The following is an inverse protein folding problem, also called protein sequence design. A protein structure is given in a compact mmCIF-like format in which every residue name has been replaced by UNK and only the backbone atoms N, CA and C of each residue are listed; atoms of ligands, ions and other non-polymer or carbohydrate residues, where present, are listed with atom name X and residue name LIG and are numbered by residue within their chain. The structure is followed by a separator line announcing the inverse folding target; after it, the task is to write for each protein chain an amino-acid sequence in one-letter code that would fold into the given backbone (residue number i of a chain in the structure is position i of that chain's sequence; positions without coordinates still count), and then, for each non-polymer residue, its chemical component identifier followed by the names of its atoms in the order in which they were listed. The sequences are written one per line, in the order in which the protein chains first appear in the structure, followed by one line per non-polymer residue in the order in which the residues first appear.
data_IF_985779821958
#
_entry.id   IF_985779821958
#
_cell.length_a   1.000
_cell.length_b   1.000
_cell.length_c   1.000
_cell.angle_alpha   90.00
_cell.angle_beta   90.00
_cell.angle_gamma   90.00
#
_symmetry.space_group_name_H-M   'P 1'
#
loop_
_entity.id
_entity.type
_entity.pdbx_description
1 polymer ?
#
# COMPACT_ATOMS: atom_id res chain seq x y z
N UNK A 1 -22.74 7.63 -23.54
CA UNK A 1 -21.38 8.38 -22.77
C UNK A 1 -22.27 9.93 -23.36
N UNK A 2 -21.70 10.50 -22.84
CA UNK A 2 -22.11 12.14 -23.03
C UNK A 2 -21.12 12.76 -24.26
N UNK A 3 -21.68 13.38 -25.60
CA UNK A 3 -20.77 13.07 -26.91
C UNK A 3 -19.43 14.34 -26.48
N UNK A 4 -19.78 15.26 -24.75
CA UNK A 4 -18.44 16.15 -24.62
C UNK A 4 -17.61 15.12 -23.83
N UNK A 5 -17.85 14.18 -23.19
CA UNK A 5 -17.11 12.98 -22.18
C UNK A 5 -16.20 12.61 -23.82
N UNK A 6 -16.63 12.38 -24.45
CA UNK A 6 -15.99 11.46 -25.62
C UNK A 6 -14.72 12.60 -26.19
N UNK A 7 -15.02 13.66 -26.25
CA UNK A 7 -14.64 14.69 -26.84
C UNK A 7 -13.46 15.17 -26.13
N UNK A 8 -13.56 15.33 -24.86
CA UNK A 8 -12.27 15.62 -24.08
C UNK A 8 -11.90 14.51 -23.73
N UNK A 9 -12.16 13.38 -23.75
CA UNK A 9 -11.04 11.80 -23.87
C UNK A 9 -10.08 11.88 -25.18
N UNK A 10 -10.97 12.28 -26.32
CA UNK A 10 -10.02 11.83 -27.40
C UNK A 10 -9.42 13.32 -27.74
N UNK A 11 -9.49 14.53 -27.17
CA UNK A 11 -8.62 15.62 -27.86
C UNK A 11 -7.15 15.45 -26.70
N UNK A 12 -7.45 14.60 -25.40
CA UNK A 12 -6.35 14.33 -24.58
C UNK A 12 -5.76 12.36 -24.19
N UNK A 13 -5.94 12.25 -25.56
CA UNK A 13 -5.62 10.52 -26.15
C UNK A 13 -5.47 10.02 -24.57
N UNK A 14 -7.05 10.29 -23.61
CA UNK A 14 -7.16 9.68 -22.72
C UNK A 14 -8.43 7.96 -22.97
N UNK A 15 -8.25 7.19 -22.54
CA UNK A 15 -8.62 6.33 -22.96
C UNK A 15 -9.79 5.41 -21.73
N UNK A 16 -11.11 4.81 -21.68
CA UNK A 16 -11.69 4.15 -20.36
C UNK A 16 -11.39 2.65 -20.50
N UNK A 17 -10.40 2.55 -19.60
CA UNK A 17 -9.55 0.46 -19.76
C UNK A 17 -10.83 -0.07 -19.55
N UNK A 18 -11.62 0.10 -18.76
CA UNK A 18 -12.53 -0.94 -17.95
C UNK A 18 -13.58 -0.97 -19.62
N UNK A 19 -13.78 0.00 -20.73
CA UNK A 19 -14.40 -0.12 -21.98
C UNK A 19 -13.38 -0.95 -22.98
N UNK A 20 -12.26 -0.60 -22.55
CA UNK A 20 -11.35 -1.44 -23.65
C UNK A 20 -11.57 -2.73 -23.14
N UNK A 21 -11.20 -3.57 -22.39
CA UNK A 21 -11.50 -4.74 -21.75
C UNK A 21 -12.75 -5.45 -21.80
N UNK A 22 -13.84 -4.57 -21.90
CA UNK A 22 -15.46 -4.71 -22.00
C UNK A 22 -16.01 -4.59 -22.78
N UNK A 23 -15.67 -4.26 -23.60
CA UNK A 23 -16.28 -3.69 -25.29
C UNK A 23 -17.84 -3.72 -25.02
N UNK A 24 -18.48 -5.13 -25.16
CA UNK A 24 -20.01 -5.45 -25.42
C UNK A 24 -20.29 -5.92 -23.85
N UNK A 25 -19.94 -5.68 -22.95
CA UNK A 25 -20.57 -5.33 -21.31
C UNK A 25 -21.13 -4.55 -21.02
N UNK A 26 -22.33 -4.23 -20.47
CA UNK A 26 -22.77 -3.26 -19.61
C UNK A 26 -23.03 -3.55 -18.38
N UNK A 27 -22.45 -2.32 -17.62
CA UNK A 27 -22.12 -2.19 -16.08
C UNK A 27 -22.74 -1.01 -15.63
N UNK A 28 -23.09 -1.37 -14.36
CA UNK A 28 -23.20 0.00 -13.79
C UNK A 28 -22.64 0.30 -13.07
N UNK A 29 -22.46 1.70 -11.97
CA UNK A 29 -21.70 1.93 -10.91
C UNK A 29 -22.80 2.90 -9.71
N UNK A 30 -23.73 3.48 -10.00
CA UNK A 30 -24.55 3.83 -9.57
C UNK A 30 -25.79 3.68 -9.57
N UNK A 31 -26.94 3.67 -8.90
CA UNK A 31 -28.62 3.25 -8.73
C UNK A 31 -29.25 4.86 -8.54
N UNK A 32 -29.59 5.56 -9.20
CA UNK A 32 -30.61 7.06 -8.83
C UNK A 32 -32.06 6.70 -8.44
N UNK A 33 -32.48 6.20 -7.58
CA UNK A 33 -33.76 5.60 -6.86
C UNK A 33 -35.00 6.83 -7.49
N UNK A 34 -34.71 8.10 -7.81
CA UNK A 34 -35.90 9.30 -7.92
C UNK A 34 -36.27 8.67 -9.50
N UNK A 35 -35.30 8.19 -10.23
CA UNK A 35 -35.42 8.20 -11.43
C UNK A 35 -35.29 6.64 -12.24
N UNK A 36 -35.58 6.27 -11.29
CA UNK A 36 -35.36 4.57 -11.52
C UNK A 36 -34.28 4.20 -12.61
N UNK A 37 -32.74 4.52 -12.93
CA UNK A 37 -32.27 4.79 -13.40
C UNK A 37 -30.99 4.76 -12.81
N UNK A 38 -30.16 3.42 -13.86
CA UNK A 38 -28.63 2.98 -13.43
C UNK A 38 -27.94 3.62 -14.52
N UNK A 39 -26.62 4.46 -13.86
CA UNK A 39 -25.51 5.17 -14.35
C UNK A 39 -24.39 4.40 -13.97
N UNK A 40 -23.42 4.64 -15.00
CA UNK A 40 -21.65 4.53 -15.11
C UNK A 40 -20.86 5.87 -14.82
N UNK A 41 -20.80 6.24 -13.44
CA UNK A 41 -20.24 7.42 -13.34
C UNK A 41 -18.85 7.32 -13.13
N UNK A 42 -18.63 6.08 -12.17
CA UNK A 42 -17.26 5.72 -11.71
C UNK A 42 -16.28 5.18 -12.86
N UNK A 43 -14.82 5.89 -13.63
CA UNK A 43 -14.32 5.67 -14.51
C UNK A 43 -12.86 5.31 -14.43
N UNK A 44 -12.00 5.14 -14.65
CA UNK A 44 -10.25 5.10 -14.66
C UNK A 44 -10.37 5.48 -16.40
N UNK A 45 -9.60 6.76 -16.36
CA UNK A 45 -9.09 7.09 -17.60
C UNK A 45 -7.67 7.22 -17.26
N UNK A 46 -7.03 6.33 -18.86
CA UNK A 46 -5.66 6.65 -18.70
C UNK A 46 -5.40 7.00 -20.62
N UNK A 47 -3.95 7.68 -19.89
CA UNK A 47 -3.44 8.57 -21.55
C UNK A 47 -2.24 7.72 -22.14
N UNK A 48 -1.91 6.58 -21.37
CA UNK A 48 -1.43 5.55 -22.12
C UNK A 48 -1.08 4.34 -21.14
N UNK A 49 -2.33 3.58 -22.09
CA UNK A 49 -2.18 2.29 -21.92
C UNK A 49 -0.66 0.93 -21.61
N UNK A 50 -0.01 1.85 -23.21
CA UNK A 50 1.22 0.81 -22.94
C UNK A 50 2.22 1.55 -21.50
N UNK A 51 2.24 2.24 -20.72
CA UNK A 51 2.88 2.66 -19.45
C UNK A 51 2.85 1.74 -18.30
N UNK A 52 0.87 1.57 -17.94
CA UNK A 52 0.75 0.62 -16.94
C UNK A 52 0.67 -0.72 -17.62
N UNK A 53 1.04 -2.00 -17.02
CA UNK A 53 0.51 -3.21 -17.34
C UNK A 53 -0.84 -3.72 -16.27
N UNK A 54 -1.96 -3.25 -17.36
CA UNK A 54 -2.91 -3.38 -16.49
C UNK A 54 -3.73 -4.87 -16.46
N UNK A 55 -3.59 -5.57 -15.20
CA UNK A 55 -4.08 -6.51 -15.16
C UNK A 55 -5.47 -7.22 -15.00
N UNK A 56 -5.92 -6.37 -14.12
CA UNK A 56 -7.86 -6.58 -13.83
C UNK A 56 -8.30 -5.10 -13.51
N UNK A 57 -9.43 -4.98 -14.50
CA UNK A 57 -10.33 -3.92 -14.19
C UNK A 57 -11.84 -4.36 -13.90
N UNK A 58 -12.20 -4.29 -12.63
CA UNK A 58 -13.76 -4.81 -12.16
C UNK A 58 -14.57 -3.84 -10.91
N UNK A 59 -15.32 -3.84 -11.77
CA UNK A 59 -16.56 -3.19 -10.34
C UNK A 59 -16.52 -4.26 -9.01
N UNK A 60 -17.04 -3.91 -8.17
CA UNK A 60 -17.10 -4.44 -7.16
C UNK A 60 -18.15 -4.66 -6.63
N UNK A 61 -19.12 -5.44 -5.88
CA UNK A 61 -20.55 -5.25 -5.13
C UNK A 61 -20.49 -4.21 -4.31
N UNK A 62 -21.78 -4.05 -4.35
CA UNK A 62 -22.12 -2.84 -3.54
C UNK A 62 -21.92 -3.03 -1.99
N UNK A 63 -21.47 -2.45 -1.04
CA UNK A 63 -21.44 -3.02 0.35
C UNK A 63 -21.15 -1.76 1.19
N UNK A 64 -21.15 -0.67 0.88
CA UNK A 64 -21.15 0.58 1.85
C UNK A 64 -21.62 2.54 1.39
N UNK A 65 -21.43 2.22 -0.22
CA UNK A 65 -22.53 3.63 -0.62
C UNK A 65 -23.28 3.36 -1.44
N UNK A 66 -24.11 3.85 -2.28
CA UNK A 66 -24.72 3.89 -3.17
C UNK A 66 -24.01 3.80 -4.57
N UNK A 67 -22.72 3.71 -4.74
CA UNK A 67 -21.83 3.48 -5.61
C UNK A 67 -21.46 1.73 -5.12
N UNK A 68 -21.09 1.51 -6.28
CA UNK A 68 -20.29 0.29 -6.34
C UNK A 68 -18.52 0.63 -6.92
N UNK A 69 -18.02 0.56 -5.92
CA UNK A 69 -16.56 0.86 -6.22
C UNK A 69 -15.74 -0.15 -7.61
N UNK A 70 -14.74 0.78 -8.40
CA UNK A 70 -14.19 0.12 -9.11
C UNK A 70 -13.00 -0.11 -8.57
N UNK A 71 -12.41 -1.36 -9.35
CA UNK A 71 -11.03 -1.69 -8.73
C UNK A 71 -9.99 -1.40 -10.03
N UNK A 72 -9.28 -1.26 -10.10
CA UNK A 72 -7.57 -1.26 -10.72
C UNK A 72 -6.69 -1.53 -10.80
N UNK A 73 -6.04 -3.39 -11.09
CA UNK A 73 -4.58 -3.55 -10.57
C UNK A 73 -3.94 -3.25 -11.59
N UNK A 74 -2.86 -2.82 -11.80
CA UNK A 74 -1.92 -2.73 -12.64
C UNK A 74 -0.61 -2.73 -11.89
N UNK A 75 0.20 -3.14 -12.89
CA UNK A 75 1.82 -3.15 -12.46
C UNK A 75 2.39 -1.79 -12.95
N UNK A 76 3.52 -1.33 -12.04
CA UNK A 76 4.16 -0.43 -12.53
C UNK A 76 5.73 -0.91 -12.62
N UNK A 77 6.44 -0.62 -13.95
CA UNK A 77 7.66 -1.23 -14.38
C UNK A 77 8.40 0.42 -13.24
N UNK A 78 8.66 0.02 -12.08
CA UNK A 78 10.08 1.10 -11.30
C UNK A 78 11.46 0.22 -11.46
N UNK A 79 12.03 0.59 -12.41
CA UNK A 79 13.21 0.33 -12.96
C UNK A 79 14.24 -0.02 -11.74
N UNK A 80 13.99 0.23 -10.50
CA UNK A 80 15.21 -0.33 -9.80
C UNK A 80 14.39 -0.98 -8.62
N UNK A 81 14.86 -2.10 -8.15
CA UNK A 81 14.29 -2.00 -6.76
C UNK A 81 15.35 -1.17 -5.76
N UNK A 82 14.33 -0.43 -5.13
CA UNK A 82 15.28 0.36 -4.28
C UNK A 82 15.65 -0.23 -2.80
N UNK A 83 16.66 -0.86 -3.12
CA UNK A 83 17.55 -1.30 -1.29
C UNK A 83 16.55 -0.39 -0.21
N UNK A 84 15.92 -1.42 0.60
CA UNK A 84 15.02 -0.75 1.43
C UNK A 84 16.53 -0.33 2.17
N UNK A 85 16.55 0.75 2.74
CA UNK A 85 17.49 0.97 3.93
C UNK A 85 16.71 0.87 5.13
N UNK A 86 17.16 -0.05 6.18
CA UNK A 86 16.71 -0.39 7.22
C UNK A 86 16.33 0.88 8.29
N UNK A 87 14.85 1.14 8.68
CA UNK A 87 14.83 2.20 9.60
C UNK A 87 14.02 1.71 10.72
N UNK A 88 14.48 2.04 11.80
CA UNK A 88 13.77 1.43 12.78
C UNK A 88 12.27 2.64 13.58
N UNK A 89 11.69 1.99 13.94
CA UNK A 89 10.27 2.33 13.91
C UNK A 89 10.58 3.34 15.49
N UNK A 90 10.48 4.36 15.16
CA UNK A 90 10.47 5.06 16.84
C UNK A 90 9.65 4.63 17.57
N UNK A 91 8.61 4.14 17.41
CA UNK A 91 7.06 3.52 18.33
C UNK A 91 8.31 2.71 19.41
N UNK A 92 9.00 1.92 18.87
CA UNK A 92 9.74 0.98 19.47
C UNK A 92 10.33 1.66 20.81
N UNK A 93 10.98 3.41 20.64
CA UNK A 93 11.87 3.61 22.08
C UNK A 93 10.63 4.31 23.19
N UNK A 94 9.41 3.75 22.79
CA UNK A 94 8.45 4.36 24.09
C UNK A 94 8.08 2.68 24.69
N UNK A 95 8.39 1.59 23.90
CA UNK A 95 7.89 0.36 24.71
C UNK A 95 8.92 -0.04 25.49
N UNK A 96 8.20 -0.16 26.92
CA UNK A 96 9.35 -0.72 28.28
C UNK A 96 9.47 -2.28 27.72
N UNK A 97 9.15 -3.03 26.90
CA UNK A 97 9.50 -4.37 27.09
C UNK A 97 10.66 -4.33 26.19
N UNK A 98 10.89 -3.43 24.83
CA UNK A 98 11.97 -3.27 23.93
C UNK A 98 12.90 -2.80 24.38
N UNK A 99 12.60 -1.80 25.53
CA UNK A 99 14.02 -1.49 26.26
C UNK A 99 14.94 -2.26 27.10
N UNK A 100 13.79 -3.21 27.85
CA UNK A 100 14.66 -4.32 28.75
C UNK A 100 15.16 -5.21 27.90
N UNK A 101 14.33 -5.51 26.31
CA UNK A 101 15.48 -6.42 25.40
C UNK A 101 16.18 -5.83 25.21
N UNK A 102 16.84 -4.58 24.54
CA UNK A 102 17.72 -3.66 24.63
C UNK A 102 18.76 -3.75 25.36
N UNK A 103 18.38 -4.05 26.77
CA UNK A 103 18.71 -3.46 28.35
C UNK A 103 20.01 -5.13 28.00
N UNK A 104 18.73 -6.38 28.34
CA UNK A 104 19.34 -7.59 27.96
C UNK A 104 20.20 -7.81 27.05
N UNK A 105 20.39 -7.19 25.76
CA UNK A 105 21.44 -7.48 24.29
C UNK A 105 22.36 -6.87 24.95
N UNK A 106 22.20 -5.87 25.39
CA UNK A 106 23.46 -4.93 25.89
C UNK A 106 24.98 -5.54 26.97
N UNK A 107 23.91 -5.70 28.12
CA UNK A 107 24.38 -6.58 28.80
C UNK A 107 24.80 -7.94 28.72
N UNK A 108 24.64 -8.86 27.77
CA UNK A 108 24.87 -9.82 27.56
C UNK A 108 26.22 -9.85 26.90
N UNK A 109 26.03 -8.46 25.67
CA UNK A 109 27.25 -8.74 24.92
C UNK A 109 28.82 -8.41 25.97
N UNK A 110 28.20 -7.50 26.57
CA UNK A 110 29.44 -7.14 27.48
C UNK A 110 29.96 -8.15 28.58
N UNK A 111 28.76 -8.92 28.89
CA UNK A 111 29.30 -9.98 30.30
C UNK A 111 30.11 -11.07 29.07
N UNK A 112 30.19 -11.61 28.03
CA UNK A 112 31.03 -11.89 26.99
C UNK A 112 32.22 -11.52 26.32
N UNK A 113 32.16 -10.26 26.28
CA UNK A 113 33.14 -9.38 25.43
C UNK A 113 34.35 -8.59 26.54
N UNK A 114 33.94 -8.87 27.89
CA UNK A 114 34.69 -8.23 28.65
C UNK A 114 36.09 -8.37 28.53
N UNK A 115 36.93 -7.50 28.50
CA UNK A 115 38.26 -7.44 28.06
C UNK A 115 38.88 -7.97 27.12
N UNK A 116 38.07 -8.74 26.24
CA UNK A 116 38.58 -9.41 24.87
C UNK A 116 38.79 -8.37 24.10
N UNK A 117 38.09 -7.43 24.13
CA UNK A 117 37.81 -6.47 22.63
C UNK A 117 39.06 -5.40 22.91
N UNK A 118 39.96 -5.15 22.17
CA UNK A 118 41.47 -3.92 22.95
C UNK A 118 41.09 -3.23 22.69
N UNK A 119 40.81 -2.41 21.67
CA UNK A 119 40.04 -0.68 20.89
C UNK A 119 38.50 -0.78 21.03
N UNK A 120 38.42 0.37 22.19
CA UNK A 120 36.73 0.79 22.15
C UNK A 120 36.06 1.38 20.35
N UNK A 121 36.44 1.60 19.47
CA UNK A 121 36.11 1.77 18.33
C UNK A 121 35.53 0.76 17.98
N UNK A 122 35.91 -0.47 17.88
CA UNK A 122 35.66 -2.06 17.81
C UNK A 122 34.56 -2.28 18.26
N UNK A 123 34.81 -2.15 20.01
CA UNK A 123 33.58 -2.51 20.98
C UNK A 123 32.22 -1.90 20.11
N UNK A 124 32.84 -0.38 20.19
CA UNK A 124 31.33 0.45 19.60
C UNK A 124 30.46 -0.16 18.36
N UNK A 125 31.44 -0.31 17.27
CA UNK A 125 31.31 -1.04 16.32
C UNK A 125 30.09 -2.34 16.58
N UNK A 126 30.64 -3.13 17.38
CA UNK A 126 30.14 -4.58 17.56
C UNK A 126 29.07 -4.58 18.56
N UNK A 127 29.02 -3.77 19.45
CA UNK A 127 27.20 -3.11 19.78
C UNK A 127 27.16 -2.40 18.96
N UNK A 128 27.08 -1.67 18.76
CA UNK A 128 25.67 -0.99 17.23
C UNK A 128 25.28 -2.21 16.58
N UNK A 129 26.03 -3.33 16.28
CA UNK A 129 25.80 -4.19 15.54
C UNK A 129 25.34 -5.35 16.04
N UNK A 130 25.40 -5.54 17.31
CA UNK A 130 24.49 -6.65 18.37
C UNK A 130 22.96 -6.00 18.59
N UNK A 131 22.74 -4.55 18.95
CA UNK A 131 21.67 -3.47 19.35
C UNK A 131 21.14 -3.69 17.78
N UNK A 132 21.54 -2.98 16.80
CA UNK A 132 20.59 -3.06 15.58
C UNK A 132 20.15 -4.61 15.18
N UNK A 133 20.64 -5.66 15.26
CA UNK A 133 20.27 -7.31 15.04
C UNK A 133 19.13 -7.53 15.79
N UNK A 134 19.34 -7.01 17.17
CA UNK A 134 17.73 -7.13 18.11
C UNK A 134 16.60 -6.47 17.61
N UNK A 135 17.16 -5.24 17.53
CA UNK A 135 16.03 -4.27 16.97
C UNK A 135 15.44 -4.47 15.82
N UNK A 136 15.85 -5.13 14.32
CA UNK A 136 15.61 -5.65 13.49
C UNK A 136 14.71 -6.94 13.88
N UNK A 137 15.17 -7.60 14.48
CA UNK A 137 14.48 -8.90 14.83
C UNK A 137 13.07 -8.92 15.42
N UNK A 138 13.15 -7.95 16.50
CA UNK A 138 11.75 -7.23 17.03
C UNK A 138 10.99 -6.66 16.13
N UNK A 139 11.02 -5.78 15.08
CA UNK A 139 10.56 -5.18 14.16
C UNK A 139 9.84 -6.27 13.22
N UNK A 140 10.64 -7.48 12.84
CA UNK A 140 10.35 -8.07 12.26
C UNK A 140 8.66 -8.86 13.04
N UNK A 141 9.49 -9.10 13.88
CA UNK A 141 8.39 -10.11 14.44
C UNK A 141 6.77 -9.32 14.38
N UNK A 142 6.93 -8.06 14.89
CA UNK A 142 5.85 -7.20 15.25
C UNK A 142 4.63 -7.28 13.44
N UNK A 143 6.18 -6.70 13.01
CA UNK A 143 5.69 -6.59 11.61
C UNK A 143 4.48 -7.72 10.84
N UNK A 144 5.66 -8.99 11.61
CA UNK A 144 4.49 -10.67 10.81
C UNK A 144 3.51 -10.77 11.74
N UNK A 145 3.62 -10.55 12.84
CA UNK A 145 2.17 -10.64 13.56
C UNK A 145 1.33 -9.59 12.75
N UNK A 146 1.37 -8.49 12.83
CA UNK A 146 0.67 -7.37 12.05
C UNK A 146 0.05 -7.95 11.22
N UNK A 147 0.71 -8.45 9.80
CA UNK A 147 0.45 -9.17 8.19
C UNK A 147 -0.43 -10.37 8.64
N UNK A 148 0.12 -11.24 9.41
CA UNK A 148 -0.88 -11.93 10.17
C UNK A 148 -2.54 -11.93 10.70
N UNK A 149 -2.54 -10.78 11.38
CA UNK A 149 -3.58 -10.13 11.77
C UNK A 149 -4.91 -9.40 10.74
N UNK A 150 -3.92 -8.84 9.71
CA UNK A 150 -4.67 -8.06 8.42
C UNK A 150 -5.13 -9.31 7.75
N UNK A 151 -4.27 -10.04 7.43
CA UNK A 151 -4.76 -11.80 7.03
C UNK A 151 -5.83 -11.88 7.14
N UNK A 152 -5.81 -12.62 8.41
CA UNK A 152 -7.62 -12.56 9.02
C UNK A 152 -8.76 -11.61 8.82
N UNK A 153 -8.30 -10.59 8.90
CA UNK A 153 -9.33 -8.91 9.10
C UNK A 153 -9.97 -9.35 7.40
N UNK A 154 -8.73 -9.81 6.46
CA UNK A 154 -9.31 -9.76 4.80
C UNK A 154 -10.27 -10.93 4.74
N UNK A 155 -9.57 -12.14 5.73
CA UNK A 155 -10.87 -13.39 5.44
C UNK A 155 -12.27 -12.83 5.89
N UNK A 156 -12.28 -12.56 6.90
CA UNK A 156 -13.11 -12.30 7.93
C UNK A 156 -14.42 -11.10 6.66
N UNK A 157 -13.50 -10.15 6.08
CA UNK A 157 -14.34 -9.64 5.20
C UNK A 157 -14.55 -10.15 4.61
N UNK A 158 -13.88 -11.01 3.66
CA UNK A 158 -14.82 -11.83 2.23
C UNK A 158 -15.62 -12.70 3.14
N UNK A 159 -15.64 -13.30 3.71
CA UNK A 159 -17.10 -13.94 4.09
C UNK A 159 -17.78 -13.34 4.88
N UNK A 160 -18.33 -11.99 5.00
CA UNK A 160 -18.98 -11.03 5.51
C UNK A 160 -19.77 -10.65 3.96
N UNK A 161 -19.01 -10.18 3.49
CA UNK A 161 -19.34 -10.12 1.96
C UNK A 161 -19.72 -11.19 1.22
N UNK A 162 -19.43 -12.05 1.28
CA UNK A 162 -20.29 -13.21 0.67
C UNK A 162 -21.44 -13.56 1.29
N UNK A 163 -21.51 -13.53 2.27
CA UNK A 163 -22.80 -13.64 3.27
C UNK A 163 -23.91 -12.42 3.13
N UNK A 164 -23.60 -11.64 2.45
CA UNK A 164 -24.46 -10.50 2.19
C UNK A 164 -24.98 -10.36 1.07
N UNK A 165 -23.87 -11.08 0.24
CA UNK A 165 -24.30 -11.72 -1.31
C UNK A 165 -25.21 -12.69 -1.69
N UNK A 166 -25.84 -13.30 -0.17
CA UNK A 166 -26.62 -14.05 -0.55
C UNK A 166 -28.05 -13.80 0.04
N UNK A 167 -29.27 -14.26 -0.84
CA UNK A 167 -30.65 -13.45 -0.94
C UNK A 167 -31.45 -13.43 0.75
N UNK A 168 -30.46 -14.40 1.89
CA UNK A 168 -31.96 -14.60 2.88
C UNK A 168 -31.57 -14.21 4.21
N UNK A 169 -30.37 -12.71 4.25
CA UNK A 169 -30.41 -12.01 5.44
C UNK A 169 -31.77 -10.86 5.84
N UNK A 170 -32.04 -11.07 6.67
CA UNK A 170 -32.92 -9.56 7.01
C UNK A 170 -32.36 -8.50 7.43
N UNK A 171 -33.14 -7.72 6.81
CA UNK A 171 -32.76 -5.87 6.63
C UNK A 171 -31.62 -5.63 8.29
N UNK A 172 -32.04 -6.77 9.73
CA UNK A 172 -31.65 -5.97 10.58
C UNK A 172 -30.37 -6.52 10.26
N UNK A 173 -29.78 -7.80 9.93
CA UNK A 173 -28.60 -7.81 10.27
C UNK A 173 -28.10 -8.07 8.79
N UNK A 174 -28.09 -7.72 7.61
CA UNK A 174 -27.59 -6.82 7.01
C UNK A 174 -27.08 -5.28 6.91
N UNK A 175 -27.79 -4.32 7.91
CA UNK A 175 -27.13 -3.39 8.56
C UNK A 175 -26.21 -3.43 9.88
N UNK A 176 -26.02 -4.92 10.50
CA UNK A 176 -25.09 -5.24 11.66
C UNK A 176 -24.01 -5.47 10.56
N UNK A 177 -23.70 -6.27 9.56
CA UNK A 177 -22.54 -6.73 8.84
C UNK A 177 -21.96 -5.99 7.97
N UNK A 178 -22.86 -4.93 7.75
CA UNK A 178 -22.19 -3.88 6.89
C UNK A 178 -22.01 -2.45 7.71
N UNK A 179 -21.71 -2.40 9.18
CA UNK A 179 -21.22 -1.85 9.96
C UNK A 179 -19.82 -2.52 10.42
N UNK A 180 -19.77 -3.48 10.02
CA UNK A 180 -19.09 -4.53 10.47
C UNK A 180 -17.79 -4.47 9.46
N UNK A 181 -18.46 -4.51 8.23
CA UNK A 181 -17.85 -4.39 7.03
C UNK A 181 -16.99 -3.40 7.21
N UNK A 182 -17.49 -2.03 7.28
CA UNK A 182 -17.04 -0.86 7.46
C UNK A 182 -16.16 -0.53 8.32
N UNK A 183 -16.19 -0.99 9.16
CA UNK A 183 -15.23 -0.58 10.53
C UNK A 183 -13.91 -1.32 10.17
N UNK A 184 -13.88 -2.91 9.20
CA UNK A 184 -12.93 -3.83 9.06
C UNK A 184 -11.87 -3.00 7.68
N UNK A 185 -13.04 -2.00 6.92
CA UNK A 185 -12.38 -1.92 5.93
C UNK A 185 -11.33 -0.42 6.29
N UNK A 186 -12.14 0.75 6.90
CA UNK A 186 -11.48 1.53 7.95
C UNK A 186 -10.03 1.04 8.32
N UNK A 187 -9.98 0.34 9.23
CA UNK A 187 -8.92 -0.25 9.50
C UNK A 187 -7.81 -0.91 8.74
N UNK A 188 -8.03 -1.52 7.92
CA UNK A 188 -7.20 -2.08 6.45
C UNK A 188 -6.66 -0.97 5.75
N UNK A 189 -7.65 -0.40 5.59
CA UNK A 189 -7.02 1.07 4.61
C UNK A 189 -6.31 2.15 5.88
N UNK A 190 -6.33 2.53 6.68
CA UNK A 190 -5.47 2.88 7.69
C UNK A 190 -4.20 2.43 7.66
N UNK A 191 -4.21 1.51 7.83
CA UNK A 191 -2.68 0.91 7.42
C UNK A 191 -2.07 0.25 6.50
N UNK A 192 -3.12 0.19 5.38
CA UNK A 192 -2.24 0.30 3.95
C UNK A 192 -1.74 1.19 3.58
N UNK A 193 -2.51 2.43 3.69
CA UNK A 193 -2.59 4.08 3.49
C UNK A 193 -0.73 4.33 4.58
N UNK A 194 -0.79 4.21 5.53
CA UNK A 194 0.37 4.53 6.35
C UNK A 194 1.80 3.78 5.47
N UNK A 195 1.69 2.26 5.24
CA UNK A 195 2.40 1.45 5.28
C UNK A 195 3.09 1.78 3.80
N UNK A 196 2.29 2.39 2.48
CA UNK A 196 2.63 2.91 1.45
C UNK A 196 3.23 4.22 1.65
N UNK A 197 2.84 5.43 2.61
CA UNK A 197 3.41 6.13 2.68
C UNK A 197 4.91 6.11 3.01
N UNK A 198 5.09 4.96 4.27
CA UNK A 198 6.06 4.92 4.92
C UNK A 198 7.44 4.01 3.78
N UNK A 199 6.47 3.80 2.69
CA UNK A 199 7.89 3.15 1.78
C UNK A 199 7.85 3.87 0.45
N UNK A 200 7.39 4.99 0.10
CA UNK A 200 7.05 6.05 -0.54
C UNK A 200 8.70 7.03 0.13
N UNK A 201 8.37 7.17 1.09
CA UNK A 201 9.28 8.21 1.92
C UNK A 201 11.01 7.10 1.80
N UNK A 202 10.74 5.92 1.91
CA UNK A 202 11.61 5.22 1.71
C UNK A 202 12.22 4.63 0.08
N UNK A 203 11.93 5.23 -0.90
CA UNK A 203 11.62 5.06 -2.01
C UNK A 203 12.24 6.32 -2.81
N UNK A 204 11.76 7.63 -2.42
CA UNK A 204 11.84 8.83 -2.81
C UNK A 204 13.19 9.14 -2.68
N UNK A 205 13.43 9.43 -4.27
CA UNK A 205 14.78 10.39 -4.08
C UNK A 205 15.05 11.42 -2.96
N UNK A 206 16.12 11.50 -2.49
CA UNK A 206 15.95 12.07 -1.38
C UNK A 206 17.03 13.43 -2.42
N UNK A 207 16.14 14.56 -2.22
CA UNK A 207 16.28 15.94 -3.20
C UNK A 207 17.77 16.14 -2.06
N UNK A 208 19.02 15.76 -2.79
CA UNK A 208 20.56 15.85 -2.84
C UNK A 208 21.32 15.42 -3.41
N UNK A 209 20.53 14.12 -4.65
CA UNK A 209 21.58 13.34 -5.69
C UNK A 209 21.29 14.38 -6.88
N UNK A 210 21.99 15.90 -6.65
CA UNK A 210 22.34 16.50 -7.70
C UNK A 210 23.35 15.61 -8.60
N UNK A 211 23.31 14.59 -9.69
CA UNK A 211 23.82 14.07 -10.78
C UNK A 211 25.07 15.22 -10.68
N UNK A 212 26.43 14.53 -10.67
CA UNK A 212 27.47 15.46 -11.11
C UNK A 212 27.03 15.12 -13.26
N UNK A 213 26.22 16.39 -13.83
CA UNK A 213 26.31 16.00 -15.31
C UNK A 213 27.72 15.72 -15.96
N UNK A 214 28.03 14.56 -16.32
CA UNK A 214 28.86 14.48 -17.44
C UNK A 214 28.04 15.16 -18.75
N UNK A 215 28.07 16.07 -18.55
CA UNK A 215 27.56 16.32 -19.78
C UNK A 215 29.26 16.59 -20.95
N UNK A 216 29.85 15.22 -21.35
CA UNK A 216 30.85 15.73 -22.66
C UNK A 216 30.30 16.92 -23.69
N UNK A 217 30.67 18.21 -23.49
CA UNK A 217 29.88 18.80 -24.80
C UNK A 217 31.47 18.78 -25.67
N UNK A 218 31.31 17.48 -26.66
CA UNK A 218 32.00 17.55 -27.84
C UNK A 218 31.26 18.56 -29.01
N UNK A 219 31.79 19.67 -29.68
CA UNK A 219 31.36 20.24 -30.72
C UNK A 219 31.19 21.80 -30.61
N UNK A 220 32.11 22.44 -31.43
CA UNK A 220 31.81 23.78 -31.95
C UNK A 220 32.00 24.87 -31.27
N UNK A 221 33.02 25.71 -32.08
CA UNK A 221 33.65 26.60 -32.37
C UNK A 221 34.43 26.43 -33.18
N UNK A 222 34.44 27.58 -34.17
CA UNK A 222 35.63 27.83 -35.00
C UNK A 222 36.82 28.56 -34.48
#
# INVERSE_FOLDING_TARGET
MTAKLHEFMSSLHFVDIWRELHPASKVYSCYTPTNGAHSRLDRFLLANIGALDVRRVAYQVRFLSGHEPLLLECETHTPRPVIPLWKMRPELLRDPEYKGDIQAARDGYFSVNWYTIRTCGIEWEALKVVTRCKSIGISYGIRKKKEWELTQQEDMLTALRSRVASVDASETDCRETHTKIGAIWNRLDSYKSKDYRQRLYCSGDRSGACRPGSLSANGLYQ
#
